data_IF_253209356946
#
_entry.id   IF_253209356946
#
_cell.length_a   1.000
_cell.length_b   1.000
_cell.length_c   1.000
_cell.angle_alpha   90.00
_cell.angle_beta   90.00
_cell.angle_gamma   90.00
#
_symmetry.space_group_name_H-M   'P 1'
#
loop_
_entity.id
_entity.type
_entity.pdbx_description
1 polymer ?
#
# COMPACT_ATOMS: atom_id res chain seq x y z
N UNK A 1 -9.43 28.47 -75.06
CA UNK A 1 -8.14 28.52 -74.15
C UNK A 1 -7.40 27.26 -73.82
N UNK A 2 -6.33 26.56 -74.20
CA UNK A 2 -5.14 26.63 -74.99
C UNK A 2 -4.57 27.31 -74.50
N UNK A 3 -3.46 26.67 -73.90
CA UNK A 3 -1.62 26.81 -73.43
C UNK A 3 -1.93 26.33 -71.87
N UNK A 4 -1.16 25.55 -71.47
CA UNK A 4 0.18 24.81 -72.26
C UNK A 4 1.39 25.67 -71.33
N UNK A 5 2.10 25.33 -70.12
CA UNK A 5 3.61 25.28 -69.99
C UNK A 5 4.30 25.60 -68.90
N UNK A 6 4.76 24.42 -68.46
CA UNK A 6 6.40 23.71 -68.12
C UNK A 6 6.66 24.94 -67.23
N UNK A 7 7.53 24.77 -66.34
CA UNK A 7 9.22 24.62 -65.96
C UNK A 7 9.43 24.54 -64.02
N UNK A 8 9.74 23.30 -64.07
CA UNK A 8 11.44 23.16 -63.48
C UNK A 8 11.51 23.41 -62.15
N UNK A 9 12.34 22.74 -61.19
CA UNK A 9 13.29 22.50 -60.26
C UNK A 9 13.18 23.06 -58.76
N UNK A 10 13.18 22.61 -58.10
CA UNK A 10 14.38 22.30 -56.76
C UNK A 10 14.49 21.59 -55.71
N UNK A 11 14.66 20.61 -55.64
CA UNK A 11 14.76 20.24 -54.46
C UNK A 11 15.32 20.83 -53.34
N UNK A 12 14.85 20.74 -52.09
CA UNK A 12 15.70 21.19 -50.82
C UNK A 12 15.16 19.91 -49.87
N UNK A 13 16.17 19.57 -49.07
CA UNK A 13 15.90 18.61 -47.66
C UNK A 13 15.85 20.17 -46.54
N UNK A 14 14.94 20.06 -45.43
CA UNK A 14 14.85 20.52 -44.21
C UNK A 14 14.70 19.32 -43.21
N UNK A 15 15.88 18.98 -42.81
CA UNK A 15 15.88 18.04 -41.84
C UNK A 15 15.92 19.14 -40.78
N UNK A 16 15.04 18.87 -39.19
CA UNK A 16 15.14 19.40 -38.42
C UNK A 16 16.06 18.49 -37.53
N UNK A 17 17.20 18.73 -36.88
CA UNK A 17 18.15 18.55 -36.22
C UNK A 17 17.39 19.36 -34.70
N UNK A 18 17.32 18.22 -34.11
CA UNK A 18 16.41 18.21 -32.68
C UNK A 18 17.96 17.99 -31.82
N UNK A 19 19.03 19.13 -31.84
CA UNK A 19 19.97 18.99 -31.31
C UNK A 19 19.55 19.31 -29.52
N UNK A 20 19.54 17.77 -28.62
CA UNK A 20 19.11 17.89 -27.06
C UNK A 20 20.54 18.86 -26.91
N UNK A 21 20.33 19.62 -26.21
CA UNK A 21 21.40 20.57 -25.67
C UNK A 21 21.58 19.80 -24.04
N UNK A 22 22.88 19.39 -24.47
CA UNK A 22 23.78 19.28 -23.33
C UNK A 22 23.97 20.26 -22.53
N UNK A 23 23.24 20.60 -21.35
CA UNK A 23 23.81 21.46 -20.82
C UNK A 23 24.86 20.90 -19.20
N UNK A 24 25.92 21.70 -19.76
CA UNK A 24 27.39 21.71 -18.75
C UNK A 24 26.16 22.11 -17.56
N UNK A 25 26.08 20.69 -16.76
CA UNK A 25 25.39 20.86 -15.14
C UNK A 25 26.81 21.36 -14.21
N UNK A 26 26.62 22.25 -13.70
CA UNK A 26 27.61 22.85 -12.65
C UNK A 26 28.14 21.69 -11.76
N UNK A 27 29.06 22.15 -11.25
CA UNK A 27 29.96 20.75 -10.48
C UNK A 27 28.75 20.52 -9.00
N UNK A 28 28.41 22.03 -9.00
CA UNK A 28 27.57 21.72 -7.24
C UNK A 28 26.51 21.40 -7.52
N UNK A 29 25.39 21.38 -8.85
CA UNK A 29 24.49 20.61 -9.13
C UNK A 29 24.54 18.98 -9.07
N UNK A 30 25.64 18.49 -9.53
CA UNK A 30 26.21 17.25 -9.26
C UNK A 30 26.79 16.76 -8.36
N UNK A 31 27.16 17.86 -7.46
CA UNK A 31 28.25 17.18 -6.08
C UNK A 31 26.51 17.17 -5.31
N UNK A 32 25.19 18.38 -5.59
CA UNK A 32 24.08 18.06 -4.31
C UNK A 32 23.40 16.66 -4.58
N UNK A 33 23.14 16.56 -5.96
CA UNK A 33 22.78 15.25 -6.87
C UNK A 33 23.62 13.59 -6.29
N UNK A 34 24.57 14.02 -6.20
CA UNK A 34 24.91 12.91 -5.73
C UNK A 34 24.97 12.86 -4.09
N UNK A 35 25.48 13.75 -3.12
CA UNK A 35 24.89 13.68 -1.81
C UNK A 35 23.49 13.58 -1.41
N UNK A 36 22.41 13.65 -2.02
CA UNK A 36 21.10 13.32 -2.05
C UNK A 36 20.78 12.29 -2.55
N UNK A 37 21.28 11.56 -3.43
CA UNK A 37 21.30 9.96 -3.45
C UNK A 37 22.28 8.77 -2.30
N UNK A 38 23.59 9.75 -1.90
CA UNK A 38 23.80 9.21 -0.99
C UNK A 38 22.82 9.05 0.13
N UNK A 39 22.23 10.39 0.66
CA UNK A 39 21.67 10.39 1.73
C UNK A 39 20.15 9.51 1.54
N UNK A 40 19.42 9.38 0.59
CA UNK A 40 18.53 8.17 0.38
C UNK A 40 18.83 6.96 0.09
N UNK A 41 19.71 6.85 -0.10
CA UNK A 41 20.71 5.29 0.64
C UNK A 41 20.41 5.08 1.74
N UNK A 42 21.11 6.03 2.57
CA UNK A 42 21.56 5.86 3.80
C UNK A 42 20.53 5.41 4.55
N UNK A 43 19.05 6.34 4.58
CA UNK A 43 17.73 6.52 5.11
C UNK A 43 17.22 5.09 5.06
N UNK A 44 17.40 4.33 3.71
CA UNK A 44 16.74 3.15 3.31
C UNK A 44 17.05 1.85 3.68
N UNK A 45 18.91 1.92 4.01
CA UNK A 45 18.90 1.33 4.43
C UNK A 45 18.61 1.04 6.36
N UNK A 46 18.78 2.08 6.55
CA UNK A 46 18.48 2.54 8.31
C UNK A 46 16.88 2.21 8.68
N UNK A 47 16.17 2.15 7.59
CA UNK A 47 14.75 1.81 7.04
C UNK A 47 14.65 -0.05 7.61
N UNK A 48 15.56 -0.53 6.39
CA UNK A 48 15.27 -2.03 6.34
C UNK A 48 15.96 -2.64 7.40
N UNK A 49 16.93 -2.36 8.49
CA UNK A 49 17.75 -2.45 9.52
C UNK A 49 16.26 -2.23 10.54
N UNK A 50 15.89 -1.70 11.10
CA UNK A 50 14.32 -1.19 11.73
C UNK A 50 14.14 -2.26 11.41
N UNK A 51 13.59 -2.89 10.10
CA UNK A 51 12.76 -3.94 10.18
C UNK A 51 13.13 -5.09 10.29
N UNK A 52 14.44 -5.49 10.38
CA UNK A 52 15.35 -7.04 10.76
C UNK A 52 15.71 -6.87 9.26
N UNK A 53 15.47 -6.56 8.11
CA UNK A 53 15.80 -6.68 6.82
C UNK A 53 17.02 -5.81 6.21
N UNK A 54 17.46 -6.33 5.18
CA UNK A 54 18.86 -5.95 4.18
C UNK A 54 18.30 -5.82 2.76
N UNK A 55 19.14 -4.86 2.09
CA UNK A 55 19.01 -4.78 0.62
C UNK A 55 20.12 -5.85 0.02
N UNK A 56 19.63 -6.61 -0.98
CA UNK A 56 20.64 -7.82 -1.64
C UNK A 56 21.22 -7.22 -3.01
N UNK A 57 22.04 -6.47 -3.25
CA UNK A 57 22.20 -5.71 -4.65
C UNK A 57 21.65 -6.85 -5.44
N UNK A 58 21.35 -6.63 -6.64
CA UNK A 58 20.98 -7.04 -8.33
C UNK A 58 21.87 -6.63 -9.36
N UNK A 59 22.02 -6.99 -10.61
CA UNK A 59 22.73 -6.62 -11.45
C UNK A 59 22.03 -5.52 -12.07
N UNK A 60 22.37 -4.37 -11.98
CA UNK A 60 21.84 -2.77 -12.68
C UNK A 60 21.71 -2.52 -13.93
N UNK A 61 21.05 -3.73 -14.75
CA UNK A 61 20.50 -3.46 -15.80
C UNK A 61 19.12 -3.26 -15.81
N UNK A 62 18.22 -3.42 -17.20
CA UNK A 62 16.69 -3.27 -17.19
C UNK A 62 15.95 -4.20 -17.06
N UNK A 63 16.70 -5.26 -16.21
CA UNK A 63 16.06 -6.98 -16.17
C UNK A 63 16.29 -6.72 -14.30
N UNK A 64 16.37 -5.86 -13.80
CA UNK A 64 16.80 -5.70 -12.36
C UNK A 64 15.56 -6.16 -11.76
N UNK A 65 14.20 -5.73 -11.97
CA UNK A 65 13.15 -6.06 -11.30
C UNK A 65 12.67 -7.51 -11.50
N UNK A 66 12.96 -7.92 -12.33
CA UNK A 66 13.10 -9.61 -12.60
C UNK A 66 14.10 -10.75 -11.47
N UNK A 67 15.00 -9.87 -11.91
CA UNK A 67 16.37 -10.11 -11.23
C UNK A 67 16.03 -10.19 -9.81
N UNK A 68 15.74 -8.97 -9.02
CA UNK A 68 15.48 -9.13 -8.16
C UNK A 68 14.15 -10.03 -7.37
N UNK A 69 12.86 -10.31 -8.00
CA UNK A 69 11.79 -11.39 -7.97
C UNK A 69 12.68 -12.62 -8.01
N UNK A 70 13.79 -13.02 -9.06
CA UNK A 70 14.08 -15.06 -9.06
C UNK A 70 14.97 -14.64 -7.81
N UNK A 71 15.58 -13.72 -7.46
CA UNK A 71 16.16 -14.20 -5.98
C UNK A 71 15.67 -14.04 -4.67
N UNK A 72 14.67 -13.73 -5.10
CA UNK A 72 13.35 -13.62 -3.62
C UNK A 72 12.56 -15.23 -4.05
N UNK A 73 12.30 -15.86 -5.11
CA UNK A 73 11.74 -16.67 -5.78
C UNK A 73 12.99 -18.40 -5.60
N UNK A 74 14.45 -17.78 -6.03
CA UNK A 74 14.73 -18.88 -6.54
C UNK A 74 16.58 -19.10 -5.14
N UNK A 75 16.75 -17.78 -5.04
CA UNK A 75 18.14 -17.22 -3.74
C UNK A 75 18.99 -16.94 -5.11
N UNK A 76 18.91 -16.77 -6.08
CA UNK A 76 19.60 -15.99 -6.70
C UNK A 76 19.39 -15.46 -8.69
N UNK A 77 20.10 -14.65 -9.09
CA UNK A 77 19.36 -13.64 -10.16
C UNK A 77 19.12 -14.21 -11.59
N UNK A 78 19.28 -15.69 -11.69
CA UNK A 78 19.49 -16.37 -12.62
C UNK A 78 18.49 -16.69 -13.42
N UNK A 79 17.44 -17.04 -13.09
CA UNK A 79 16.21 -17.07 -13.32
C UNK A 79 15.38 -15.73 -13.51
N UNK A 80 15.79 -15.00 -13.75
CA UNK A 80 14.84 -13.67 -14.21
C UNK A 80 14.37 -13.82 -15.77
N UNK A 81 14.89 -13.86 -16.41
CA UNK A 81 14.30 -14.42 -17.77
C UNK A 81 12.66 -15.17 -17.62
N UNK A 82 12.91 -16.32 -16.96
CA UNK A 82 11.59 -17.19 -16.74
C UNK A 82 10.72 -16.41 -16.30
N UNK A 83 10.95 -15.68 -15.22
CA UNK A 83 10.17 -14.44 -14.59
C UNK A 83 9.56 -13.79 -15.76
N UNK A 84 10.08 -13.11 -16.17
CA UNK A 84 9.67 -12.15 -17.31
C UNK A 84 8.72 -12.47 -18.19
N UNK A 85 9.03 -13.97 -18.69
CA UNK A 85 7.96 -14.49 -19.67
C UNK A 85 7.06 -15.20 -18.90
N UNK A 86 6.92 -15.48 -17.57
CA UNK A 86 5.70 -15.45 -16.82
C UNK A 86 4.53 -14.30 -17.18
N UNK A 87 5.01 -13.58 -16.59
CA UNK A 87 4.51 -12.18 -16.18
C UNK A 87 3.97 -11.89 -17.62
N UNK A 88 5.35 -11.47 -18.49
CA UNK A 88 4.27 -11.30 -20.10
C UNK A 88 3.43 -11.58 -20.72
N UNK A 89 3.79 -13.06 -20.60
CA UNK A 89 2.56 -13.54 -20.98
C UNK A 89 0.90 -13.66 -20.19
N UNK A 90 1.21 -13.09 -18.87
CA UNK A 90 0.37 -13.19 -18.38
C UNK A 90 -0.60 -11.91 -18.70
N UNK A 91 0.10 -10.89 -18.82
CA UNK A 91 -0.29 -9.83 -19.15
C UNK A 91 -0.91 -9.82 -20.79
N UNK A 92 -0.89 -10.40 -21.19
CA UNK A 92 -0.75 -11.05 -23.14
C UNK A 92 -2.45 -11.89 -22.97
N UNK A 93 -2.56 -12.55 -22.09
CA UNK A 93 -3.54 -13.32 -22.23
C UNK A 93 -5.29 -12.56 -21.14
N UNK A 94 -4.75 -11.47 -20.40
CA UNK A 94 -5.11 -10.61 -19.77
C UNK A 94 -5.27 -8.91 -20.60
N UNK A 95 -5.93 -8.99 -22.08
CA UNK A 95 -5.51 -7.43 -22.21
C UNK A 95 -6.49 -6.83 -21.86
N UNK A 96 -7.52 -7.00 -21.38
CA UNK A 96 -8.69 -6.32 -21.07
C UNK A 96 -8.89 -5.87 -19.77
N UNK A 97 -7.59 -6.49 -18.84
CA UNK A 97 -7.32 -5.80 -17.41
C UNK A 97 -5.69 -5.65 -17.37
N UNK A 98 -5.28 -5.01 -18.85
CA UNK A 98 -4.29 -4.47 -18.23
C UNK A 98 -4.30 -3.28 -19.45
N UNK A 99 -4.54 -3.62 -20.75
CA UNK A 99 -4.37 -2.21 -21.84
C UNK A 99 -5.35 -1.17 -21.67
N UNK A 100 -5.87 -0.67 -20.38
CA UNK A 100 -6.06 0.58 -19.72
C UNK A 100 -5.23 0.78 -19.11
N UNK A 101 -4.21 0.33 -18.71
CA UNK A 101 -2.82 0.84 -18.15
C UNK A 101 -1.65 0.95 -19.11
N UNK A 102 -1.58 0.88 -20.30
CA UNK A 102 -0.41 1.08 -21.64
C UNK A 102 -0.54 2.56 -21.78
N UNK A 103 0.47 3.12 -22.07
CA UNK A 103 0.31 4.53 -22.15
C UNK A 103 -0.19 4.78 -23.80
N UNK A 104 -1.15 5.87 -24.03
CA UNK A 104 -1.54 6.24 -25.37
C UNK A 104 -0.86 6.50 -26.35
N UNK A 105 0.19 6.52 -26.66
CA UNK A 105 1.55 6.33 -27.96
C UNK A 105 1.32 5.00 -28.43
N UNK A 106 1.12 3.69 -27.50
CA UNK A 106 1.56 2.59 -27.85
C UNK A 106 0.61 1.65 -28.17
N UNK A 107 0.38 0.87 -28.72
CA UNK A 107 -0.73 -0.54 -28.87
C UNK A 107 -0.45 -1.35 -27.50
N UNK A 108 -1.38 -2.08 -26.97
CA UNK A 108 -1.23 -3.57 -26.45
C UNK A 108 -0.34 -4.35 -27.18
N UNK A 109 -0.45 -4.57 -28.63
CA UNK A 109 0.62 -6.13 -28.92
C UNK A 109 1.83 -5.12 -28.74
N UNK A 110 2.16 -3.93 -29.31
CA UNK A 110 3.16 -2.63 -29.48
C UNK A 110 3.74 -3.22 -27.94
N UNK A 111 3.34 -2.89 -27.20
CA UNK A 111 3.58 -2.81 -25.53
C UNK A 111 4.05 -4.44 -25.06
N UNK A 112 3.37 -5.41 -25.44
CA UNK A 112 3.97 -6.93 -24.96
C UNK A 112 5.15 -7.72 -25.34
N UNK A 113 5.02 -7.31 -27.02
CA UNK A 113 6.66 -7.23 -27.67
C UNK A 113 7.41 -6.39 -27.23
N UNK A 114 7.52 -5.13 -26.84
CA UNK A 114 8.93 -4.48 -26.25
C UNK A 114 9.26 -4.90 -24.77
N UNK A 115 7.93 -5.43 -24.27
CA UNK A 115 8.24 -5.89 -22.15
C UNK A 115 8.74 -7.09 -22.97
N UNK A 116 8.37 -8.13 -23.44
CA UNK A 116 8.78 -9.32 -23.92
C UNK A 116 10.75 -9.09 -24.02
N UNK A 117 11.06 -8.25 -24.48
CA UNK A 117 12.52 -7.75 -25.04
C UNK A 117 13.53 -7.94 -23.71
N UNK A 118 14.56 -8.39 -23.61
CA UNK A 118 15.77 -8.41 -22.45
C UNK A 118 15.87 -7.22 -22.43
N UNK A 119 16.34 -7.27 -21.00
CA UNK A 119 17.01 -5.45 -20.53
C UNK A 119 15.47 -4.24 -20.50
N UNK A 120 14.03 -4.31 -20.99
CA UNK A 120 13.10 -3.70 -20.75
C UNK A 120 13.02 -3.46 -19.43
N UNK A 121 12.58 -2.19 -18.80
CA UNK A 121 12.28 -1.93 -17.60
C UNK A 121 11.21 -2.00 -17.26
N UNK A 122 10.89 -2.99 -16.77
CA UNK A 122 9.64 -3.23 -15.50
C UNK A 122 9.19 -1.70 -15.00
N UNK A 123 7.40 -1.49 -15.00
CA UNK A 123 6.99 -0.37 -14.54
C UNK A 123 5.90 -1.42 -13.14
N UNK A 124 4.92 -0.48 -13.04
CA UNK A 124 3.44 -0.67 -12.12
C UNK A 124 3.20 -1.91 -12.64
N UNK A 125 2.60 -2.03 -13.60
CA UNK A 125 2.04 -2.89 -14.88
C UNK A 125 2.44 -3.99 -14.55
N UNK A 126 3.71 -4.15 -14.42
CA UNK A 126 4.59 -5.65 -14.38
C UNK A 126 5.07 -6.23 -12.79
N UNK A 127 4.60 -5.11 -12.28
CA UNK A 127 4.49 -5.76 -10.39
C UNK A 127 3.32 -6.16 -10.72
N UNK A 128 2.04 -5.50 -11.06
CA UNK A 128 0.90 -6.20 -10.68
C UNK A 128 0.53 -7.43 -11.14
N UNK A 129 0.74 -7.52 -12.62
CA UNK A 129 0.91 -8.62 -13.17
C UNK A 129 1.90 -9.80 -12.43
N UNK A 130 2.73 -9.65 -12.24
CA UNK A 130 4.09 -10.39 -10.78
C UNK A 130 3.29 -10.62 -10.11
N UNK A 131 2.34 -9.99 -9.48
CA UNK A 131 1.87 -10.02 -8.25
C UNK A 131 1.05 -11.24 -8.79
N UNK A 132 0.29 -11.08 -9.20
CA UNK A 132 -1.24 -11.77 -9.76
C UNK A 132 -0.69 -13.62 -10.24
N UNK A 133 0.32 -13.49 -11.00
CA UNK A 133 1.16 -14.88 -11.62
C UNK A 133 1.45 -15.41 -10.31
N UNK A 134 1.99 -14.64 -9.72
CA UNK A 134 3.03 -15.41 -8.72
C UNK A 134 2.61 -16.02 -7.63
N UNK A 135 1.06 -15.97 -7.40
CA UNK A 135 -0.17 -15.65 -6.40
C UNK A 135 0.88 -15.15 -4.73
N UNK A 136 1.52 -14.37 -5.29
CA UNK A 136 2.57 -13.14 -3.91
C UNK A 136 2.84 -11.89 -4.43
N UNK A 137 2.29 -11.24 -3.24
CA UNK A 137 2.08 -9.83 -3.29
C UNK A 137 3.73 -9.24 -3.26
N UNK A 138 3.72 -7.96 -4.01
CA UNK A 138 5.14 -7.10 -4.22
C UNK A 138 5.20 -5.93 -3.56
N UNK A 139 5.87 -6.23 -2.51
CA UNK A 139 6.00 -4.99 -1.40
C UNK A 139 7.42 -4.36 -1.48
N UNK A 140 7.16 -3.10 -2.49
CA UNK A 140 7.82 -2.35 -2.57
C UNK A 140 8.82 -1.18 -1.72
N UNK A 141 9.56 -1.39 -0.97
CA UNK A 141 10.30 -0.26 -0.37
C UNK A 141 11.31 1.30 -0.44
N UNK A 142 10.81 2.22 -0.06
CA UNK A 142 11.61 3.21 -0.52
C UNK A 142 12.39 4.42 0.30
N UNK A 143 13.09 4.91 0.03
CA UNK A 143 13.33 5.85 1.23
C UNK A 143 12.39 6.92 1.36
N UNK A 144 12.25 6.90 2.69
CA UNK A 144 11.34 8.15 2.98
C UNK A 144 9.88 8.21 2.91
N UNK A 145 9.45 6.92 1.96
CA UNK A 145 8.15 6.89 1.81
C UNK A 145 7.33 5.34 2.64
N UNK A 146 6.33 5.53 2.20
CA UNK A 146 5.47 4.13 2.82
C UNK A 146 5.95 3.35 2.46
N UNK A 147 5.76 1.62 2.88
CA UNK A 147 5.67 0.22 1.84
C UNK A 147 4.32 0.22 1.08
N UNK A 148 4.83 0.38 -0.08
CA UNK A 148 3.74 0.11 -1.13
C UNK A 148 3.61 -1.70 -1.28
N UNK A 149 2.53 -1.98 -1.41
CA UNK A 149 2.07 -3.56 -1.77
C UNK A 149 1.00 -3.94 -2.54
N UNK A 150 1.83 -4.57 -4.00
CA UNK A 150 0.62 -5.18 -4.59
C UNK A 150 0.35 -5.89 -4.89
N UNK A 151 -0.68 -6.53 -4.86
CA UNK A 151 -1.57 -7.87 -5.05
C UNK A 151 -1.98 -8.51 -3.85
N UNK A 152 -1.94 -7.43 -2.43
CA UNK A 152 -2.01 -7.92 -1.63
C UNK A 152 -3.39 -6.79 -0.99
N UNK A 153 -4.42 -7.17 -0.38
CA UNK A 153 -5.73 -6.32 -0.32
C UNK A 153 -4.84 -6.05 1.44
N UNK A 154 -4.87 -4.96 1.65
CA UNK A 154 -4.26 -4.17 3.08
C UNK A 154 -4.71 -4.92 4.32
N UNK A 155 -5.81 -5.98 4.14
CA UNK A 155 -7.06 -6.20 5.12
C UNK A 155 -6.43 -7.98 5.28
N UNK A 156 -5.27 -8.25 4.46
CA UNK A 156 -5.02 -9.84 4.30
C UNK A 156 -4.04 -9.98 5.08
N UNK A 157 -3.77 -10.38 6.39
CA UNK A 157 -2.84 -10.58 7.07
C UNK A 157 -1.81 -11.58 6.99
N UNK A 158 -2.45 -12.76 6.06
CA UNK A 158 -1.71 -13.91 5.76
C UNK A 158 -1.45 -13.83 4.43
N UNK A 159 -1.43 -12.65 3.56
CA UNK A 159 -0.70 -12.42 2.30
C UNK A 159 1.30 -12.75 2.63
N UNK A 160 1.42 -13.56 1.72
CA UNK A 160 2.98 -13.42 1.27
C UNK A 160 3.49 -12.46 0.48
N UNK A 161 4.32 -11.71 0.79
CA UNK A 161 5.02 -10.79 0.08
C UNK A 161 6.44 -11.06 -0.50
N UNK A 162 6.87 -10.82 -1.60
CA UNK A 162 8.32 -11.14 -1.79
C UNK A 162 8.60 -9.19 -1.55
N UNK A 163 9.94 -8.50 -1.20
CA UNK A 163 10.35 -7.92 -0.71
C UNK A 163 11.41 -6.85 -1.80
N UNK A 164 11.40 -5.43 -2.28
CA UNK A 164 12.17 -5.35 -3.19
C UNK A 164 12.27 -4.01 -2.79
N UNK A 165 13.29 -3.23 -2.89
CA UNK A 165 13.36 -1.93 -2.71
C UNK A 165 13.54 -1.01 -4.09
N UNK A 166 13.45 -0.18 -4.09
CA UNK A 166 13.24 0.95 -5.32
C UNK A 166 14.40 2.25 -4.56
N UNK A 167 15.14 2.87 -5.40
CA UNK A 167 16.63 3.20 -5.57
C UNK A 167 16.86 4.07 -6.94
N UNK A 168 17.25 5.08 -6.64
CA UNK A 168 17.59 5.65 -7.56
C UNK A 168 16.95 6.50 -9.07
N UNK A 169 15.81 6.19 -8.49
CA UNK A 169 14.60 6.61 -9.57
C UNK A 169 14.54 5.45 -10.48
N UNK A 170 15.17 4.29 -10.46
CA UNK A 170 15.24 3.17 -11.74
C UNK A 170 15.43 1.47 -11.50
N UNK A 171 16.22 2.06 -9.96
CA UNK A 171 16.43 0.23 -9.64
C UNK A 171 16.15 -0.31 -8.50
N UNK A 172 15.67 -1.50 -9.14
CA UNK A 172 15.10 -2.72 -8.11
C UNK A 172 16.17 -3.62 -7.93
N UNK A 173 16.10 -3.27 -6.18
CA UNK A 173 16.97 -4.52 -5.46
C UNK A 173 16.46 -5.61 -4.68
N UNK A 174 16.82 -6.39 -4.69
CA UNK A 174 16.07 -7.48 -3.41
C UNK A 174 16.38 -7.16 -1.98
N UNK A 175 15.02 -7.65 -1.20
CA UNK A 175 15.07 -7.23 0.31
C UNK A 175 14.68 -8.66 0.95
N UNK A 176 15.57 -8.85 1.93
CA UNK A 176 15.58 -10.53 2.65
C UNK A 176 15.79 -9.89 4.34
N UNK A 177 15.27 -11.05 4.77
CA UNK A 177 15.69 -11.20 6.43
C UNK A 177 17.32 -11.04 6.65
N UNK A 178 17.77 -10.21 7.77
CA UNK A 178 19.17 -9.62 7.48
C UNK A 178 19.67 -11.29 8.43
N UNK A 179 21.21 -11.55 7.47
CA UNK A 179 21.71 -12.43 7.87
C UNK A 179 21.15 -13.74 7.27
N UNK A 180 20.18 -13.77 6.15
CA UNK A 180 20.17 -15.05 5.58
C UNK A 180 21.12 -15.09 4.68
N UNK A 181 21.15 -16.20 4.13
CA UNK A 181 22.59 -17.12 3.64
C UNK A 181 22.00 -16.90 2.02
N UNK A 182 23.08 -16.70 1.09
CA UNK A 182 22.90 -16.75 -0.23
C UNK A 182 22.58 -18.47 -0.88
N UNK A 183 22.43 -17.92 -1.90
CA UNK A 183 21.53 -19.26 -2.37
C UNK A 183 20.25 -19.90 -2.27
N UNK A 184 19.86 -19.59 -0.64
CA UNK A 184 18.22 -20.07 -0.39
C UNK A 184 17.32 -18.83 -1.08
N UNK A 185 16.21 -19.36 -1.34
CA UNK A 185 15.00 -18.03 -1.52
C UNK A 185 15.36 -17.46 -0.60
N UNK A 186 14.79 -15.82 -0.56
CA UNK A 186 14.37 -15.31 0.37
C UNK A 186 13.27 -15.35 0.98
N UNK A 187 12.47 -16.06 -0.11
CA UNK A 187 10.84 -16.68 0.03
C UNK A 187 10.33 -15.27 0.11
N UNK A 188 8.76 -15.57 0.32
CA UNK A 188 7.61 -14.49 0.36
C UNK A 188 7.62 -14.61 2.11
N UNK A 189 7.45 -13.33 2.73
CA UNK A 189 7.71 -12.86 3.72
C UNK A 189 6.10 -12.61 4.26
N UNK A 190 5.45 -13.17 5.27
CA UNK A 190 4.10 -12.19 6.10
C UNK A 190 4.31 -10.69 6.44
N UNK A 191 3.14 -10.33 5.26
CA UNK A 191 3.31 -8.29 5.70
C UNK A 191 3.14 -8.34 7.17
N UNK A 192 2.34 -8.93 8.18
CA UNK A 192 2.06 -9.71 9.24
C UNK A 192 3.25 -9.12 10.22
N UNK A 193 4.96 -10.40 9.91
CA UNK A 193 6.14 -10.22 10.57
C UNK A 193 6.71 -8.72 10.20
N UNK A 194 6.45 -7.47 9.74
CA UNK A 194 6.90 -6.13 9.39
C UNK A 194 6.10 -5.69 10.30
N UNK A 195 5.12 -5.64 10.84
CA UNK A 195 4.03 -4.20 11.58
C UNK A 195 4.54 -4.53 12.59
N UNK A 196 5.27 -5.47 13.95
CA UNK A 196 5.57 -5.02 14.90
C UNK A 196 6.53 -3.90 15.47
N UNK A 197 7.22 -3.67 14.44
CA UNK A 197 8.31 -2.24 14.50
C UNK A 197 7.18 -1.18 13.88
N UNK A 198 6.41 -1.00 13.42
CA UNK A 198 5.51 0.10 12.99
C UNK A 198 4.46 0.31 13.71
N UNK A 199 3.68 -1.01 14.47
CA UNK A 199 2.51 -0.99 15.51
C UNK A 199 3.46 0.04 16.79
N UNK A 200 4.80 -0.68 17.14
CA UNK A 200 5.79 0.31 18.48
C UNK A 200 5.70 1.52 18.49
N UNK A 201 6.09 2.04 17.11
CA UNK A 201 5.98 3.18 16.91
C UNK A 201 5.05 4.68 16.63
N UNK A 202 4.17 3.63 15.83
CA UNK A 202 2.80 4.06 16.36
C UNK A 202 1.99 4.62 17.47
N UNK A 203 2.26 3.59 18.44
CA UNK A 203 2.23 3.08 19.93
C UNK A 203 2.59 4.59 21.02
N UNK A 204 4.28 4.42 20.38
CA UNK A 204 5.09 5.62 21.35
C UNK A 204 4.63 6.46 20.75
N UNK A 205 4.10 7.18 19.90
CA UNK A 205 3.87 8.96 19.75
C UNK A 205 2.45 9.04 19.55
N UNK A 206 1.81 8.25 19.30
CA UNK A 206 0.29 8.72 19.95
C UNK A 206 -0.43 8.15 21.00
N UNK A 207 0.65 7.59 21.79
CA UNK A 207 0.39 6.95 23.28
C UNK A 207 -0.86 6.08 23.35
N UNK A 208 -1.68 5.25 21.95
CA UNK A 208 -2.54 4.91 22.14
C UNK A 208 -1.95 2.90 22.16
N UNK A 209 -2.21 2.15 22.73
CA UNK A 209 -1.78 0.72 22.89
C UNK A 209 -2.47 -0.45 22.45
N UNK A 210 -3.68 -0.03 22.01
CA UNK A 210 -4.67 -1.24 21.56
C UNK A 210 -4.41 -1.39 20.39
N UNK A 211 -3.91 -2.45 20.64
CA UNK A 211 -3.26 -3.37 19.36
C UNK A 211 -4.40 -3.22 17.91
N UNK A 212 -5.42 -3.35 18.31
CA UNK A 212 -6.66 -3.80 16.65
C UNK A 212 -6.52 -2.37 16.21
N UNK A 213 -6.98 -1.09 17.46
CA UNK A 213 -7.11 0.21 16.57
C UNK A 213 -5.77 0.57 15.92
N UNK A 214 -4.41 0.07 16.11
CA UNK A 214 -3.09 0.47 15.56
C UNK A 214 -3.24 -0.48 14.16
N UNK A 215 -3.99 -1.77 14.26
CA UNK A 215 -4.01 -2.05 13.21
C UNK A 215 -4.49 -1.35 12.10
N UNK A 216 -6.07 -0.82 12.35
CA UNK A 216 -6.87 -0.84 11.50
C UNK A 216 -6.40 0.94 11.16
N UNK A 217 -5.59 1.29 12.16
CA UNK A 217 -5.17 2.93 11.54
C UNK A 217 -4.18 2.63 10.27
N UNK A 218 -3.44 1.76 10.60
CA UNK A 218 -2.22 1.46 10.09
C UNK A 218 -2.58 0.67 8.34
N UNK A 219 -3.84 0.01 8.30
CA UNK A 219 -4.14 -0.28 7.39
C UNK A 219 -4.96 0.34 6.59
N UNK A 220 -5.67 1.33 6.94
CA UNK A 220 -6.45 2.10 6.45
C UNK A 220 -5.63 3.69 5.42
N UNK A 221 -4.45 3.60 6.40
CA UNK A 221 -2.46 4.32 5.65
C UNK A 221 -2.09 3.25 4.73
N UNK A 222 -2.32 2.11 4.31
CA UNK A 222 -1.60 1.76 3.73
C UNK A 222 -0.07 1.31 3.71
N UNK A 223 -0.10 1.38 5.76
CA UNK A 223 1.08 1.29 6.04
C UNK A 223 2.21 2.34 6.13
N UNK A 224 1.99 3.44 5.94
CA UNK A 224 1.89 4.43 6.17
C UNK A 224 1.87 4.48 7.62
N UNK A 225 3.56 4.98 8.66
CA UNK A 225 2.98 5.25 10.19
C UNK A 225 2.95 6.57 10.61
N UNK A 226 3.39 7.47 9.38
CA UNK A 226 3.04 8.66 9.88
C UNK A 226 1.72 9.43 9.70
N UNK A 227 0.74 8.89 8.80
CA UNK A 227 -0.70 8.85 8.41
C UNK A 227 -1.03 7.69 9.41
N UNK A 228 -0.93 7.11 9.85
CA UNK A 228 -1.01 6.44 11.20
C UNK A 228 -1.59 7.02 12.29
N UNK A 229 -0.74 7.59 12.41
CA UNK A 229 -0.52 8.28 13.97
C UNK A 229 -1.11 9.19 14.17
N UNK A 230 -1.51 10.18 12.53
CA UNK A 230 -2.52 11.15 12.24
C UNK A 230 -3.60 11.00 12.43
N UNK A 231 -3.80 9.91 12.41
CA UNK A 231 -5.39 9.04 11.92
C UNK A 231 -5.81 8.55 13.66
N UNK A 232 -4.73 8.13 14.50
CA UNK A 232 -4.62 7.49 16.02
C UNK A 232 -5.24 8.48 16.49
N UNK A 233 -4.55 10.57 16.38
CA UNK A 233 -4.19 11.36 17.77
C UNK A 233 -5.61 11.80 17.24
N UNK A 234 -6.26 12.30 16.08
CA UNK A 234 -7.59 12.80 15.61
C UNK A 234 -8.67 11.54 16.76
N UNK A 235 -8.56 10.52 16.48
CA UNK A 235 -9.60 9.61 17.20
C UNK A 235 -9.32 9.83 18.53
N UNK A 236 -8.23 9.94 19.44
CA UNK A 236 -7.96 10.12 20.52
C UNK A 236 -8.54 11.36 21.09
N UNK A 237 -8.45 12.38 20.22
CA UNK A 237 -8.95 14.03 20.26
C UNK A 237 -10.34 14.07 20.13
N UNK A 238 -11.13 13.16 19.38
CA UNK A 238 -12.62 13.16 19.43
C UNK A 238 -13.22 12.51 20.39
N UNK A 239 -12.23 11.53 20.88
CA UNK A 239 -13.16 10.70 21.75
C UNK A 239 -12.91 11.23 23.51
N UNK A 240 -11.98 12.02 23.17
CA UNK A 240 -11.76 13.14 24.65
C UNK A 240 -12.75 14.05 24.64
N UNK A 241 -13.38 14.84 23.45
CA UNK A 241 -14.20 15.88 23.61
C UNK A 241 -15.54 15.13 23.82
N UNK A 242 -15.87 13.59 23.47
CA UNK A 242 -17.50 13.63 23.23
C UNK A 242 -17.22 12.68 24.95
N UNK A 243 -15.91 12.43 25.59
CA UNK A 243 -16.13 12.33 27.34
C UNK A 243 -16.24 13.52 28.25
N UNK A 244 -15.82 14.70 27.39
CA UNK A 244 -15.46 15.68 28.18
C UNK A 244 -17.11 16.59 27.81
N UNK A 245 -18.06 16.21 26.56
CA UNK A 245 -19.16 16.52 26.68
C UNK A 245 -20.19 15.06 27.37
N UNK A 246 -20.10 14.12 27.65
CA UNK A 246 -20.60 13.20 28.38
C UNK A 246 -20.88 13.86 29.81
N UNK A 247 -19.66 14.01 29.97
CA UNK A 247 -19.54 14.59 31.48
C UNK A 247 -20.48 15.93 31.84
N UNK A 248 -20.47 16.87 30.95
CA UNK A 248 -21.31 18.16 31.40
C UNK A 248 -22.89 17.79 30.64
N UNK A 249 -22.87 16.38 30.24
CA UNK A 249 -24.33 16.14 29.69
C UNK A 249 -25.14 15.48 31.65
N UNK A 250 -23.99 15.24 31.94
CA UNK A 250 -24.19 14.65 33.49
C UNK A 250 -24.36 12.88 33.63
N UNK A 251 -23.42 12.52 32.28
CA UNK A 251 -23.49 11.40 32.14
C UNK A 251 -22.94 10.77 33.28
N UNK A 252 -22.82 9.25 33.69
CA UNK A 252 -21.79 8.32 34.80
C UNK A 252 -20.97 7.89 34.08
N UNK A 253 -19.68 8.50 34.24
CA UNK A 253 -18.72 7.94 33.43
C UNK A 253 -18.33 6.61 33.99
N UNK A 254 -18.54 6.22 35.33
CA UNK A 254 -17.86 5.21 35.90
C UNK A 254 -18.82 3.61 35.60
N UNK A 255 -19.54 3.85 34.88
CA UNK A 255 -21.20 2.67 34.32
C UNK A 255 -20.02 2.23 32.99
N UNK A 256 -19.30 3.21 32.17
CA UNK A 256 -19.28 3.16 30.84
C UNK A 256 -18.22 2.13 30.38
N UNK A 257 -18.44 0.82 30.51
CA UNK A 257 -17.09 -0.10 29.89
C UNK A 257 -17.02 -0.14 29.12
N UNK A 258 -16.37 0.54 28.40
CA UNK A 258 -15.37 1.15 27.18
C UNK A 258 -15.61 0.87 25.49
N UNK A 259 -17.06 0.81 25.44
CA UNK A 259 -17.97 1.21 24.53
C UNK A 259 -17.25 2.38 23.82
N UNK A 260 -18.40 2.39 22.39
CA UNK A 260 -17.90 3.04 21.18
C UNK A 260 -18.77 4.51 21.75
N UNK A 261 -18.24 6.27 22.07
CA UNK A 261 -18.53 7.07 22.38
C UNK A 261 -19.82 7.45 21.62
N UNK A 262 -19.75 7.05 20.03
CA UNK A 262 -20.76 7.77 19.36
C UNK A 262 -22.26 6.70 19.45
N UNK A 263 -22.15 5.91 20.03
CA UNK A 263 -23.62 5.47 20.35
C UNK A 263 -24.45 5.44 21.47
N UNK A 264 -23.76 6.38 22.14
CA UNK A 264 -23.86 6.99 23.48
C UNK A 264 -25.02 8.00 22.84
N UNK A 265 -25.00 8.77 21.98
CA UNK A 265 -25.88 9.78 21.68
C UNK A 265 -27.49 9.15 20.93
N UNK A 266 -27.56 7.67 20.58
CA UNK A 266 -28.71 7.37 20.10
C UNK A 266 -29.78 6.98 21.33
N UNK A 267 -29.27 6.47 22.13
CA UNK A 267 -29.90 5.62 23.35
C UNK A 267 -30.44 6.59 24.10
N UNK A 268 -30.24 8.13 24.74
CA UNK A 268 -30.67 8.98 25.58
C UNK A 268 -32.10 9.51 24.93
N UNK A 269 -32.08 9.79 23.55
CA UNK A 269 -33.53 10.10 22.98
C UNK A 269 -34.62 9.47 22.95
N UNK A 270 -34.56 7.97 23.77
CA UNK A 270 -35.08 7.14 23.65
C UNK A 270 -35.78 7.08 25.53
N UNK A 271 -35.52 7.68 25.99
CA UNK A 271 -36.07 7.70 27.65
C UNK A 271 -35.87 9.02 28.31
N UNK A 272 -37.12 9.59 27.70
CA UNK A 272 -37.69 10.92 28.60
C UNK A 272 -39.06 11.00 27.51
N UNK A 273 -40.16 10.06 28.47
CA UNK A 273 -41.47 10.84 28.81
C UNK A 273 -42.35 9.70 29.75
N UNK A 274 -42.72 9.70 30.83
CA UNK A 274 -43.73 9.24 31.63
C UNK A 274 -43.68 9.55 33.07
N UNK A 275 -44.52 10.54 33.18
CA UNK A 275 -45.14 11.16 34.32
C UNK A 275 -45.83 10.60 35.37
N UNK A 276 -45.25 10.77 36.93
CA UNK A 276 -46.27 10.34 37.98
C UNK A 276 -47.51 11.12 37.92
N UNK A 277 -48.36 9.88 38.57
CA UNK A 277 -49.68 10.21 38.78
C UNK A 277 -49.74 9.35 40.28
N UNK A 278 -50.03 9.88 41.46
CA UNK A 278 -51.13 9.93 42.49
C UNK A 278 -51.76 8.38 42.92
N UNK A 279 -51.20 7.67 44.20
CA UNK A 279 -52.62 6.94 45.11
C UNK A 279 -53.97 6.95 44.97
N UNK A 280 -54.47 5.88 44.95
CA UNK A 280 -55.82 5.69 45.67
C UNK A 280 -55.57 4.00 45.80
N UNK A 281 -56.08 3.60 47.16
CA UNK A 281 -56.50 2.56 47.81
C UNK A 281 -58.02 1.97 47.46
N UNK A 282 -58.52 0.91 46.93
CA UNK A 282 -58.98 -0.16 48.27
C UNK A 282 -59.41 -1.61 47.27
N UNK A 283 -58.71 -2.77 48.35
CA UNK A 283 -59.60 -3.90 47.80
C UNK A 283 -59.69 -4.51 46.60
N UNK A 284 -59.57 -5.76 47.03
CA UNK A 284 -60.30 -6.72 46.84
C UNK A 284 -60.63 -7.91 45.63
N UNK A 285 -59.63 -9.39 45.33
CA UNK A 285 -60.69 -10.20 45.15
C UNK A 285 -59.83 -11.08 43.63
N UNK A 286 -59.29 -11.87 44.35
CA UNK A 286 -58.67 -13.77 43.93
C UNK A 286 -59.19 -14.15 42.22
N UNK A 287 -58.42 -14.34 41.59
CA UNK A 287 -58.72 -15.96 41.10
C UNK A 287 -57.53 -16.16 39.76
N UNK A 288 -57.37 -17.50 40.70
CA UNK A 288 -56.02 -18.47 39.74
C UNK A 288 -56.28 -18.38 37.91
N UNK A 289 -55.61 -18.88 37.16
CA UNK A 289 -55.34 -20.18 36.20
C UNK A 289 -54.26 -19.48 35.41
N UNK A 290 -54.03 -20.64 34.31
CA UNK A 290 -53.13 -21.70 34.29
C UNK A 290 -52.12 -21.68 33.11
N UNK A 291 -51.28 -22.54 33.02
CA UNK A 291 -50.60 -23.01 32.65
C UNK A 291 -50.62 -22.90 30.38
N UNK A 292 -49.30 -22.00 29.85
CA UNK A 292 -49.07 -23.77 28.60
C UNK A 292 -47.80 -23.27 28.23
N UNK A 293 -46.98 -24.52 28.58
CA UNK A 293 -45.80 -24.76 27.49
C UNK A 293 -45.42 -24.62 26.12
N UNK A 294 -44.19 -25.05 26.20
CA UNK A 294 -43.50 -25.96 25.32
C UNK A 294 -43.25 -25.44 23.71
N UNK A 295 -41.66 -25.88 23.01
CA UNK A 295 -41.59 -26.26 21.60
C UNK A 295 -40.52 -24.61 21.06
N UNK A 296 -39.74 -24.76 20.75
CA UNK A 296 -38.56 -25.75 20.42
C UNK A 296 -38.98 -26.62 19.45
N UNK A 297 -38.38 -25.98 18.13
CA UNK A 297 -37.42 -26.41 16.92
C UNK A 297 -36.39 -25.55 16.28
#
# INVERSE_FOLDING_TARGET
>A
MARDRRTRARARVDGRDDARGRGRGTNEGRMRGRRDGDDDERALVEQLRALGLERREVEADGNCFFRALADQRFGDEGRHEELRKMVVEAIRRREEDYAPFVEDDEDFESYVERMSRDGEWAGHLEVSAAAGVLGVGVCIHQSGSPRWVSGAEATDERCRTYHVSYEGCDHYNSVRIRGSKAGTPAGPLSVALLRDPDLREIARRSGCYETERLRRALRACRNDVDAAVDVIEDELEEEARAREKAIEDGVDIAEFDGGDWAEVQTKHKGKKKGGNRGRHRRDGGIEKVDSFESLAI
#
